data_IF_400262612509
#
_entry.id   IF_400262612509
#
_cell.length_a   1.000
_cell.length_b   1.000
_cell.length_c   1.000
_cell.angle_alpha   90.00
_cell.angle_beta   90.00
_cell.angle_gamma   90.00
#
_symmetry.space_group_name_H-M   'P 1'
#
loop_
_entity.id
_entity.type
_entity.pdbx_description
1 polymer ?
#
# COMPACT_ATOMS: atom_id res chain seq x y z
N UNK A 1 -14.16 -16.11 -11.38
CA UNK A 1 -14.25 -15.79 -9.79
C UNK A 1 -14.54 -14.81 -10.13
N UNK A 2 -15.81 -14.11 -8.69
CA UNK A 2 -15.96 -13.02 -8.63
C UNK A 2 -14.87 -11.82 -7.79
N UNK A 3 -15.25 -11.20 -7.93
CA UNK A 3 -13.47 -9.79 -7.12
C UNK A 3 -14.47 -9.06 -6.60
N UNK A 4 -14.37 -8.41 -5.52
CA UNK A 4 -14.78 -6.92 -4.89
C UNK A 4 -13.41 -5.91 -4.90
N UNK A 5 -13.05 -4.86 -5.50
CA UNK A 5 -12.10 -4.23 -5.32
C UNK A 5 -12.30 -2.66 -5.18
N UNK A 6 -11.87 -3.08 -4.05
CA UNK A 6 -12.13 -1.60 -2.90
C UNK A 6 -11.33 -0.48 -2.56
N UNK A 7 -11.68 0.73 -2.48
CA UNK A 7 -11.07 1.62 -2.58
C UNK A 7 -10.79 2.22 -3.81
N UNK A 8 -9.53 4.19 -3.45
CA UNK A 8 -9.78 4.73 -5.12
C UNK A 8 -8.07 5.06 -5.16
N UNK A 9 -7.71 4.49 -4.70
CA UNK A 9 -5.97 3.97 -4.85
C UNK A 9 -5.66 4.45 -6.20
N UNK A 10 -4.49 4.87 -6.50
CA UNK A 10 -3.69 5.15 -7.86
C UNK A 10 -3.93 3.16 -8.53
N UNK A 11 -3.33 2.05 -7.33
CA UNK A 11 -2.76 1.13 -7.39
C UNK A 11 -3.70 -0.08 -7.58
N UNK A 12 -4.84 0.43 -6.77
CA UNK A 12 -6.26 -0.45 -7.69
C UNK A 12 -6.47 -0.13 -9.05
N UNK A 13 -6.77 1.03 -9.60
CA UNK A 13 -6.59 1.42 -11.05
C UNK A 13 -5.34 0.31 -11.97
N UNK A 14 -4.27 0.69 -11.28
CA UNK A 14 -3.15 -0.09 -12.20
C UNK A 14 -3.25 -1.83 -11.91
N UNK A 15 -3.97 -2.59 -10.80
CA UNK A 15 -4.04 -3.68 -10.94
C UNK A 15 -5.56 -4.10 -11.68
N UNK A 16 -6.10 -3.23 -11.99
CA UNK A 16 -7.33 -3.74 -12.41
C UNK A 16 -6.94 -4.15 -14.01
N UNK A 17 -6.14 -3.07 -14.19
CA UNK A 17 -5.68 -2.92 -16.03
C UNK A 17 -5.10 -3.61 -16.16
N UNK A 18 -4.09 -4.64 -14.91
CA UNK A 18 -3.59 -5.81 -15.20
C UNK A 18 -4.21 -7.04 -15.12
N UNK A 19 -5.56 -7.23 -14.80
CA UNK A 19 -6.63 -8.04 -14.60
C UNK A 19 -6.97 -8.06 -16.16
N UNK A 20 -7.34 -6.98 -16.78
CA UNK A 20 -7.86 -6.71 -18.08
C UNK A 20 -6.74 -6.81 -19.10
N UNK A 21 -5.40 -6.40 -19.14
CA UNK A 21 -4.69 -7.04 -19.88
C UNK A 21 -3.86 -8.66 -20.18
N UNK A 22 -4.32 -9.06 -19.33
CA UNK A 22 -4.21 -10.80 -19.15
C UNK A 22 -5.24 -11.27 -19.76
N UNK A 23 -6.69 -10.88 -20.07
CA UNK A 23 -7.48 -11.22 -20.18
C UNK A 23 -8.28 -12.65 -19.04
N UNK A 24 -8.28 -11.46 -18.29
CA UNK A 24 -8.77 -12.80 -16.98
C UNK A 24 -10.35 -12.90 -16.78
N UNK A 25 -10.59 -13.89 -16.35
CA UNK A 25 -11.69 -14.03 -16.46
C UNK A 25 -12.74 -13.43 -14.86
N UNK A 26 -11.96 -12.78 -14.36
CA UNK A 26 -12.73 -12.27 -13.14
C UNK A 26 -13.66 -11.54 -13.36
N UNK A 27 -14.72 -11.65 -12.73
CA UNK A 27 -16.00 -10.38 -12.88
C UNK A 27 -16.13 -9.88 -11.73
N UNK A 28 -15.91 -8.39 -11.95
CA UNK A 28 -16.17 -7.45 -10.49
C UNK A 28 -17.68 -7.41 -9.92
N UNK A 29 -17.48 -7.42 -8.87
CA UNK A 29 -19.10 -7.64 -8.44
C UNK A 29 -18.87 -6.44 -7.31
N UNK A 30 -20.46 -6.92 -6.30
CA UNK A 30 -20.39 -6.08 -5.06
C UNK A 30 -20.19 -6.70 -4.19
N UNK A 31 -19.44 -6.64 -2.95
CA UNK A 31 -18.91 -6.99 -1.84
C UNK A 31 -19.54 -8.31 -1.35
N UNK A 32 -21.23 -7.84 -1.44
CA UNK A 32 -22.05 -9.26 -0.92
C UNK A 32 -22.06 -10.53 -1.93
N UNK A 33 -21.46 -10.16 -2.93
CA UNK A 33 -21.29 -11.49 -3.90
C UNK A 33 -19.82 -11.49 -4.62
N UNK A 34 -19.09 -11.37 -3.92
CA UNK A 34 -17.73 -11.56 -4.32
C UNK A 34 -17.15 -12.72 -3.48
N UNK A 35 -16.51 -13.56 -4.03
CA UNK A 35 -15.38 -14.75 -3.93
C UNK A 35 -14.62 -14.44 -3.15
N UNK A 36 -14.31 -13.20 -3.54
CA UNK A 36 -12.61 -12.52 -2.95
C UNK A 36 -12.76 -10.93 -2.54
N UNK A 37 -12.40 -10.34 -1.67
CA UNK A 37 -12.52 -8.85 -1.24
C UNK A 37 -10.85 -8.00 -1.30
N UNK A 38 -10.56 -7.20 -2.27
CA UNK A 38 -9.45 -7.06 -2.43
C UNK A 38 -9.28 -4.94 -1.95
N UNK A 39 -8.82 -4.91 -0.88
CA UNK A 39 -9.09 -3.50 -0.85
C UNK A 39 -7.82 -2.42 -0.71
N UNK A 40 -8.12 -1.84 -1.59
CA UNK A 40 -6.83 -0.82 -1.89
C UNK A 40 -6.99 0.62 -1.19
N UNK A 41 -8.00 0.73 0.46
CA UNK A 41 -7.93 1.81 0.77
C UNK A 41 -6.73 2.67 1.92
N UNK A 42 -5.88 3.19 1.38
CA UNK A 42 -4.91 3.85 1.60
C UNK A 42 -4.57 4.75 3.47
N UNK A 43 -5.92 4.54 3.78
CA UNK A 43 -5.88 5.13 5.46
C UNK A 43 -6.85 4.31 5.82
N UNK A 44 -6.85 4.53 7.00
CA UNK A 44 -8.05 3.65 8.16
C UNK A 44 -9.37 4.47 8.00
N UNK A 45 -9.56 5.61 7.54
CA UNK A 45 -10.78 6.27 7.43
C UNK A 45 -11.28 5.68 6.26
N UNK A 46 -10.65 5.63 5.29
CA UNK A 46 -11.35 4.61 3.99
C UNK A 46 -11.52 3.55 4.10
N UNK A 47 -10.63 2.68 4.78
CA UNK A 47 -11.27 1.20 5.44
C UNK A 47 -12.12 1.16 6.53
N UNK A 48 -12.86 2.60 7.04
CA UNK A 48 -13.90 2.06 8.03
C UNK A 48 -14.65 1.53 7.43
N UNK A 49 -15.19 1.53 6.21
CA UNK A 49 -16.77 0.66 5.75
C UNK A 49 -16.17 -0.85 5.57
N UNK A 50 -15.14 -1.59 5.66
CA UNK A 50 -14.43 -2.92 5.49
C UNK A 50 -14.82 -3.60 6.62
N UNK A 51 -14.61 -2.63 8.15
CA UNK A 51 -14.33 -2.98 8.96
C UNK A 51 -15.84 -3.64 9.68
N UNK A 52 -17.05 -2.91 9.51
CA UNK A 52 -18.34 -3.11 9.13
C UNK A 52 -18.72 -4.19 8.43
N UNK A 53 -18.00 -4.73 7.45
CA UNK A 53 -18.55 -5.46 6.48
C UNK A 53 -18.90 -6.92 7.35
N UNK A 54 -20.18 -7.68 6.90
CA UNK A 54 -20.64 -8.95 7.10
C UNK A 54 -20.86 -9.69 6.28
N UNK A 55 -19.77 -9.35 5.45
CA UNK A 55 -20.08 -10.52 4.19
C UNK A 55 -18.55 -11.81 4.52
N UNK A 56 -18.65 -12.72 4.44
CA UNK A 56 -16.82 -13.77 5.01
C UNK A 56 -16.42 -13.64 3.88
N UNK A 57 -16.33 -13.58 2.52
CA UNK A 57 -15.34 -13.92 1.80
C UNK A 57 -14.13 -13.55 1.68
N UNK A 58 -13.35 -14.58 1.70
CA UNK A 58 -11.78 -14.10 1.82
C UNK A 58 -10.90 -12.48 1.66
N UNK A 59 -10.04 -11.61 2.44
CA UNK A 59 -9.80 -10.64 2.33
C UNK A 59 -8.76 -10.19 2.26
N UNK A 60 -7.91 -9.70 0.82
CA UNK A 60 -6.69 -9.05 0.68
C UNK A 60 -6.91 -7.71 1.39
N UNK A 61 -5.94 -7.56 2.00
CA UNK A 61 -5.86 -5.92 2.67
C UNK A 61 -4.70 -4.97 2.18
N UNK A 62 -4.56 -3.67 1.26
CA UNK A 62 -3.17 -2.97 1.69
C UNK A 62 -2.97 -2.38 2.76
N UNK A 63 -1.70 -2.66 3.17
CA UNK A 63 -1.40 -2.01 4.96
C UNK A 63 -0.63 -1.00 5.25
N UNK A 64 -0.64 -0.63 4.16
CA UNK A 64 -0.22 0.99 3.86
C UNK A 64 -0.83 1.90 5.80
N UNK A 65 -1.47 2.10 5.87
CA UNK A 65 -1.92 2.56 7.44
C UNK A 65 -1.72 1.84 8.73
N UNK A 66 -1.68 0.83 8.44
CA UNK A 66 -1.16 -0.41 9.52
C UNK A 66 -0.88 -1.77 9.31
N UNK A 67 0.03 -2.73 10.07
CA UNK A 67 0.07 -3.59 10.35
C UNK A 67 -1.23 -5.01 9.34
N UNK A 68 -1.23 -5.92 9.21
CA UNK A 68 -2.18 -6.90 8.41
C UNK A 68 -2.80 -7.62 10.29
N UNK A 69 -2.14 -7.67 11.17
CA UNK A 69 -2.99 -8.17 12.34
C UNK A 69 -3.85 -6.94 13.12
N UNK A 70 -3.46 -5.88 12.81
CA UNK A 70 -4.13 -4.74 13.06
C UNK A 70 -5.33 -4.38 12.24
N UNK A 71 -5.31 -4.40 11.41
CA UNK A 71 -6.43 -4.45 10.10
C UNK A 71 -7.38 -5.53 10.54
N UNK A 72 -6.42 -6.68 10.53
CA UNK A 72 -7.54 -8.29 10.93
C UNK A 72 -8.50 -8.08 12.07
N UNK A 73 -8.04 -7.67 12.98
CA UNK A 73 -8.37 -7.56 14.51
C UNK A 73 -9.94 -6.22 14.38
N UNK A 74 -9.62 -5.85 13.64
CA UNK A 74 -10.77 -4.69 13.42
C UNK A 74 -12.11 -5.06 12.69
N UNK A 75 -11.98 -6.46 11.94
CA UNK A 75 -12.41 -6.52 11.11
C UNK A 75 -14.02 -7.61 11.78
N UNK A 76 -15.19 -7.39 11.35
CA UNK A 76 -16.05 -8.58 11.94
C UNK A 76 -15.99 -10.04 12.14
N UNK A 77 -14.91 -10.44 11.09
CA UNK A 77 -13.94 -11.63 10.65
C UNK A 77 -12.98 -11.58 10.40
N UNK A 78 -12.09 -11.09 11.62
CA UNK A 78 -10.71 -11.77 11.84
C UNK A 78 -9.75 -12.36 10.79
N UNK A 79 -10.15 -13.87 10.93
CA UNK A 79 -10.03 -14.81 10.49
C UNK A 79 -9.51 -15.01 8.70
N UNK A 80 -10.26 -14.03 7.97
CA UNK A 80 -10.79 -13.67 6.64
C UNK A 80 -9.07 -13.11 6.08
N UNK A 81 -8.91 -12.04 6.81
CA UNK A 81 -7.44 -10.95 5.97
C UNK A 81 -6.22 -11.42 5.82
N UNK A 82 -5.80 -10.87 5.20
CA UNK A 82 -4.47 -11.29 4.73
C UNK A 82 -3.67 -9.75 4.14
N UNK A 83 -2.76 -9.48 4.95
CA UNK A 83 -1.98 -8.21 4.71
C UNK A 83 -1.45 -8.28 2.84
N UNK A 84 -1.27 -7.30 2.10
CA UNK A 84 -0.32 -7.18 1.10
C UNK A 84 0.12 -5.76 1.08
N UNK A 85 1.28 -5.72 0.40
CA UNK A 85 1.69 -4.02 0.11
C UNK A 85 2.61 -4.74 -1.58
N UNK A 86 2.19 -3.20 -2.14
CA UNK A 86 3.32 -2.84 -3.28
C UNK A 86 3.37 -1.16 -3.36
N UNK A 87 4.47 -1.09 -4.40
CA UNK A 87 4.91 0.17 -4.81
C UNK A 87 4.11 0.38 -6.31
N UNK A 88 3.38 1.46 -6.49
CA UNK A 88 3.05 1.52 -8.03
C UNK A 88 4.16 2.70 -8.66
N UNK A 89 4.25 2.36 -9.57
CA UNK A 89 3.57 1.81 -10.85
C UNK A 89 3.43 0.49 -10.85
N UNK A 90 2.25 -0.34 -10.90
CA UNK A 90 2.21 -1.98 -10.69
C UNK A 90 2.56 -2.12 -12.42
N UNK A 91 3.21 -2.79 -12.71
CA UNK A 91 4.05 -3.28 -13.78
C UNK A 91 3.88 -4.86 -14.00
N UNK A 92 4.42 -5.81 -14.97
CA UNK A 92 5.00 -7.42 -14.84
C UNK A 92 6.43 -7.69 -13.79
N UNK A 93 7.08 -6.51 -13.66
CA UNK A 93 8.20 -6.29 -13.01
C UNK A 93 8.42 -6.35 -11.87
N UNK A 94 6.67 -5.81 -11.04
CA UNK A 94 6.56 -5.23 -9.88
C UNK A 94 6.76 -6.73 -9.01
N UNK A 95 6.74 -6.41 -7.76
CA UNK A 95 6.26 -7.37 -6.83
C UNK A 95 5.54 -7.05 -6.08
N UNK A 96 4.63 -7.77 -5.73
CA UNK A 96 3.69 -7.95 -4.35
C UNK A 96 4.14 -8.64 -3.33
N UNK A 97 4.37 -7.74 -2.02
CA UNK A 97 4.48 -8.55 -0.81
C UNK A 97 3.29 -8.58 0.14
N UNK A 98 3.23 -10.29 -0.04
CA UNK A 98 1.81 -10.56 1.07
C UNK A 98 2.80 -11.18 2.23
N UNK A 99 1.65 -10.23 3.26
CA UNK A 99 2.04 -10.55 4.96
C UNK A 99 0.78 -11.02 5.55
N UNK A 100 1.27 -12.18 5.83
CA UNK A 100 -0.22 -12.85 6.96
C UNK A 100 0.05 -12.21 8.02
N UNK A 101 -1.42 -11.89 8.47
CA UNK A 101 -1.87 -11.13 9.95
C UNK A 101 -1.88 -12.64 11.14
N UNK A 102 -1.98 -12.60 12.55
CA UNK A 102 -1.72 -13.49 13.31
C UNK A 102 -3.44 -14.73 13.35
N UNK A 103 -4.22 -13.67 13.00
CA UNK A 103 -5.01 -14.62 12.44
C UNK A 103 -5.22 -15.30 10.83
N UNK A 104 -4.38 -14.98 10.39
CA UNK A 104 -4.75 -16.17 8.91
C UNK A 104 -4.67 -17.26 9.40
N UNK A 105 -5.18 -18.26 8.47
CA UNK A 105 -4.77 -19.59 8.69
C UNK A 105 -4.10 -19.67 7.62
N UNK A 106 -3.20 -20.62 7.46
CA UNK A 106 -2.13 -21.12 6.35
C UNK A 106 -2.84 -21.22 5.11
N UNK A 107 -3.68 -22.05 5.07
CA UNK A 107 -4.72 -22.18 4.21
C UNK A 107 -5.08 -21.11 3.23
N UNK A 108 -5.38 -19.85 4.09
CA UNK A 108 -6.35 -18.94 3.75
C UNK A 108 -5.11 -18.07 3.09
N UNK A 109 -3.68 -17.72 3.27
CA UNK A 109 -2.71 -17.50 2.94
C UNK A 109 -1.98 -18.25 1.66
N UNK A 110 -2.14 -19.39 1.69
CA UNK A 110 -1.60 -20.29 0.01
C UNK A 110 -2.82 -19.88 -0.79
N UNK A 111 -3.92 -19.63 -0.39
CA UNK A 111 -5.34 -19.30 -1.72
C UNK A 111 -4.75 -17.89 -1.75
N UNK A 112 -4.34 -16.97 -0.73
CA UNK A 112 -4.39 -15.45 -1.35
C UNK A 112 -3.04 -15.03 -1.98
N UNK A 113 -1.85 -15.74 -1.65
CA UNK A 113 -0.92 -16.41 -3.16
C UNK A 113 -1.32 -16.42 -4.96
N UNK A 114 -1.88 -18.23 -4.50
CA UNK A 114 -2.73 -18.56 -5.74
C UNK A 114 -3.59 -17.14 -6.64
N UNK A 115 -4.28 -16.54 -5.81
CA UNK A 115 -4.96 -15.68 -6.08
C UNK A 115 -4.00 -14.45 -6.97
N UNK A 116 -3.19 -13.90 -5.98
CA UNK A 116 -2.27 -12.79 -6.30
C UNK A 116 -0.98 -12.99 -7.55
N UNK A 117 -0.72 -13.98 -7.63
CA UNK A 117 -0.07 -15.01 -8.67
C UNK A 117 -0.76 -15.39 -10.18
N UNK A 118 -2.19 -15.35 -10.08
CA UNK A 118 -2.52 -15.72 -11.10
C UNK A 118 -2.89 -14.48 -11.79
N UNK A 119 -2.64 -12.97 -10.87
CA UNK A 119 -2.67 -11.89 -11.86
C UNK A 119 -1.28 -12.08 -12.59
N UNK A 120 -0.42 -12.78 -12.81
CA UNK A 120 1.27 -12.47 -13.06
C UNK A 120 1.72 -11.99 -12.69
N UNK A 121 1.44 -10.92 -11.25
CA UNK A 121 1.99 -10.46 -10.33
C UNK A 121 3.46 -11.53 -9.84
N UNK A 122 4.15 -10.72 -9.80
CA UNK A 122 5.22 -12.05 -8.59
C UNK A 122 4.95 -11.24 -7.25
N UNK A 123 4.62 -12.99 -6.41
CA UNK A 123 4.11 -12.56 -5.01
C UNK A 123 5.67 -13.34 -4.03
N UNK A 124 6.07 -11.92 -3.17
CA UNK A 124 6.75 -12.63 -1.71
C UNK A 124 6.37 -12.68 -0.53
N UNK A 125 6.68 -13.38 0.32
CA UNK A 125 6.06 -13.36 1.92
C UNK A 125 7.04 -12.50 2.72
N UNK A 126 6.71 -11.87 3.25
CA UNK A 126 7.51 -10.64 4.21
C UNK A 126 6.88 -11.29 5.47
N UNK A 127 7.94 -10.39 6.44
CA UNK A 127 6.93 -10.30 8.16
C UNK A 127 6.00 -9.46 8.18
N UNK A 128 5.00 -9.69 8.68
CA UNK A 128 4.08 -8.17 8.81
C UNK A 128 4.32 -6.97 9.40
N UNK A 129 4.32 -5.68 8.94
CA UNK A 129 4.73 -4.26 9.11
C UNK A 129 3.44 -3.88 8.29
N UNK A 130 2.68 -2.54 9.32
CA UNK A 130 2.79 -1.72 7.93
C UNK A 130 3.75 -1.35 6.88
N UNK A 131 2.78 -1.14 5.58
CA UNK A 131 3.50 -0.91 4.37
C UNK A 131 4.64 -1.87 3.59
N UNK A 132 4.75 -2.97 4.42
CA UNK A 132 5.73 -4.03 3.75
C UNK A 132 7.10 -3.20 4.18
N UNK A 133 8.25 -3.97 2.83
CA UNK A 133 9.60 -3.40 3.01
C UNK A 133 9.71 -3.00 2.41
N UNK A 134 9.42 -2.65 0.84
CA UNK A 134 9.26 -1.63 -0.36
C UNK A 134 9.08 -0.39 -0.16
N UNK A 135 7.23 -0.17 0.07
CA UNK A 135 7.45 0.83 0.66
C UNK A 135 7.40 1.48 1.54
N UNK A 136 7.44 0.72 2.93
CA UNK A 136 8.09 1.55 3.95
C UNK A 136 9.89 2.16 3.60
N UNK A 137 10.61 1.55 2.75
CA UNK A 137 11.55 2.24 2.21
C UNK A 137 11.76 3.58 1.55
N UNK A 138 10.66 3.45 0.52
CA UNK A 138 10.10 4.40 0.18
C UNK A 138 9.29 5.44 0.79
N UNK A 139 8.73 5.32 1.69
CA UNK A 139 8.24 6.21 2.13
C UNK A 139 9.39 7.06 3.45
N UNK A 140 9.93 6.35 3.85
CA UNK A 140 11.17 7.03 4.87
C UNK A 140 12.42 8.03 3.84
N UNK A 141 12.41 7.45 2.81
CA UNK A 141 13.37 7.95 1.79
C UNK A 141 13.01 9.51 1.29
N UNK A 142 11.15 9.35 0.79
CA UNK A 142 10.52 10.32 0.48
C UNK A 142 10.70 11.33 1.85
N UNK A 143 9.92 10.90 3.05
CA UNK A 143 10.36 11.66 4.33
C UNK A 143 11.55 12.38 4.32
N UNK A 144 12.44 11.95 4.26
CA UNK A 144 14.16 12.49 4.45
C UNK A 144 14.18 13.32 2.83
N UNK A 145 13.93 13.36 1.89
CA UNK A 145 13.82 14.45 0.84
C UNK A 145 12.84 15.61 1.27
N UNK A 146 11.88 15.38 1.89
CA UNK A 146 10.91 16.55 2.64
C UNK A 146 11.77 17.61 3.32
N UNK A 147 12.27 16.53 4.60
CA UNK A 147 13.38 17.70 5.42
C UNK A 147 14.23 18.20 4.06
N UNK A 148 15.17 17.87 3.40
CA UNK A 148 15.73 18.00 2.99
C UNK A 148 15.19 20.01 2.38
N UNK A 149 14.22 19.35 1.45
CA UNK A 149 13.51 20.54 1.04
C UNK A 149 12.80 21.37 1.57
N UNK A 150 12.45 21.61 3.15
CA UNK A 150 11.92 21.90 4.30
C UNK A 150 13.39 22.89 5.00
N UNK A 151 14.77 22.38 4.87
CA UNK A 151 16.12 22.79 5.16
C UNK A 151 16.41 23.51 4.44
N UNK A 152 15.64 23.85 2.75
CA UNK A 152 16.40 24.12 1.75
C UNK A 152 17.71 23.71 1.71
N UNK A 153 18.08 22.80 1.78
CA UNK A 153 19.51 21.64 1.64
C UNK A 153 19.73 21.65 -0.53
N UNK A 154 18.22 22.07 -1.25
CA UNK A 154 18.63 22.06 -2.15
C UNK A 154 17.52 22.10 -2.92
N UNK A 155 16.71 22.07 -4.06
CA UNK A 155 15.28 22.43 -4.82
C UNK A 155 15.01 20.89 -4.68
N UNK A 156 13.97 20.77 -5.02
CA UNK A 156 13.01 19.23 -4.91
C UNK A 156 13.38 18.33 -6.47
N UNK A 157 14.37 19.19 -7.29
CA UNK A 157 14.70 18.43 -8.74
C UNK A 157 15.91 18.13 -8.65
N UNK A 158 17.00 18.95 -8.41
CA UNK A 158 17.74 18.42 -7.61
C UNK A 158 18.51 17.55 -6.40
N UNK A 159 17.41 17.42 -5.37
CA UNK A 159 17.41 15.85 -4.75
C UNK A 159 17.11 15.37 -5.20
N UNK A 160 16.37 15.10 -6.51
CA UNK A 160 15.11 13.32 -6.85
C UNK A 160 16.65 13.80 -8.05
N UNK A 161 17.33 14.48 -8.56
CA UNK A 161 18.49 14.40 -9.60
C UNK A 161 19.94 13.68 -8.87
N UNK A 162 19.99 14.09 -7.42
CA UNK A 162 21.23 14.24 -6.61
C UNK A 162 21.12 11.93 -6.08
N UNK A 163 19.88 11.75 -5.90
CA UNK A 163 19.39 10.65 -5.16
C UNK A 163 19.38 9.58 -7.01
N UNK A 164 18.86 9.77 -7.98
CA UNK A 164 18.87 9.00 -9.28
C UNK A 164 20.08 8.61 -9.61
N UNK A 165 21.05 9.88 -9.84
CA UNK A 165 22.53 9.65 -10.54
C UNK A 165 23.49 9.10 -9.09
N UNK A 166 23.03 9.27 -8.35
CA UNK A 166 24.22 9.13 -6.91
C UNK A 166 23.87 7.26 -6.09
N UNK A 167 22.41 7.01 -6.44
CA UNK A 167 22.17 5.72 -5.99
C UNK A 167 21.82 4.60 -6.77
N UNK A 168 21.45 5.28 -8.18
CA UNK A 168 21.03 4.70 -9.49
C UNK A 168 19.82 4.19 -8.77
N UNK A 169 19.04 4.55 -8.69
CA UNK A 169 17.42 4.41 -8.25
C UNK A 169 16.67 4.95 -9.86
N UNK A 170 15.15 4.31 -9.97
CA UNK A 170 15.26 4.71 -11.41
C UNK A 170 14.44 5.72 -11.37
N UNK A 171 14.11 6.26 -10.31
CA UNK A 171 13.64 7.65 -9.73
C UNK A 171 14.10 8.56 -8.58
N UNK A 172 13.89 9.74 -8.44
CA UNK A 172 14.44 10.29 -7.33
C UNK A 172 13.10 10.15 -6.36
N UNK A 173 13.23 10.67 -4.60
CA UNK A 173 12.12 10.41 -3.45
C UNK A 173 10.79 10.86 -4.10
N UNK A 174 11.63 12.54 -4.59
CA UNK A 174 9.68 13.04 -4.79
C UNK A 174 8.91 13.07 -5.74
N UNK A 175 10.28 12.65 -6.92
CA UNK A 175 9.15 11.59 -8.13
C UNK A 175 8.35 10.26 -7.66
N UNK A 176 8.66 9.78 -6.46
CA UNK A 176 8.61 8.44 -6.11
C UNK A 176 6.93 9.06 -5.36
N UNK A 177 7.58 9.82 -4.65
CA UNK A 177 5.98 10.54 -3.80
C UNK A 177 5.19 10.92 -4.63
N UNK A 178 5.45 11.72 -6.03
CA UNK A 178 4.05 11.94 -6.97
C UNK A 178 3.92 10.56 -7.90
N UNK A 179 4.57 9.35 -7.86
CA UNK A 179 3.97 8.13 -8.36
C UNK A 179 2.88 7.60 -7.11
N UNK A 180 2.94 7.16 -5.66
CA UNK A 180 2.62 6.73 -4.50
C UNK A 180 1.50 7.44 -4.54
N UNK A 181 1.63 9.18 -4.24
CA UNK A 181 0.89 10.13 -3.97
C UNK A 181 1.30 10.51 -2.32
N UNK A 182 1.07 11.65 -1.88
CA UNK A 182 1.67 12.09 -0.54
C UNK A 182 0.80 12.05 0.67
N UNK A 183 -0.25 11.51 0.44
CA UNK A 183 -1.42 11.01 1.08
C UNK A 183 -1.05 9.58 1.36
N UNK A 184 -0.72 8.46 0.84
CA UNK A 184 -0.31 7.39 0.93
C UNK A 184 1.05 7.10 1.67
N UNK A 185 1.93 8.04 1.23
CA UNK A 185 3.46 8.33 2.14
C UNK A 185 2.91 8.51 3.16
N UNK A 186 1.94 9.99 3.62
CA UNK A 186 1.34 10.38 5.02
C UNK A 186 1.16 8.92 5.94
N UNK A 187 0.31 8.64 5.20
CA UNK A 187 -0.52 7.24 5.66
C UNK A 187 0.50 5.96 6.30
N UNK A 188 1.36 5.49 5.09
CA UNK A 188 2.64 4.57 5.60
C UNK A 188 3.04 5.23 7.20
N UNK A 189 3.78 6.00 6.79
CA UNK A 189 4.70 7.16 7.58
C UNK A 189 4.08 7.19 9.27
N UNK A 190 2.71 7.35 9.32
CA UNK A 190 1.94 7.26 10.21
C UNK A 190 1.34 6.11 10.78
N UNK A 191 1.32 4.48 10.28
CA UNK A 191 0.90 3.46 10.58
C UNK A 191 2.41 2.99 10.98
N UNK A 192 3.86 3.13 10.28
CA UNK A 192 4.91 2.60 10.75
C UNK A 192 5.38 3.89 12.36
N UNK A 193 5.08 4.93 12.62
CA UNK A 193 4.75 5.89 13.62
C UNK A 193 4.25 4.81 14.60
N UNK A 194 2.96 5.03 14.71
CA UNK A 194 1.97 4.32 15.64
C UNK A 194 2.33 2.81 15.96
N UNK A 195 2.98 2.12 15.03
CA UNK A 195 3.31 0.50 15.50
C UNK A 195 4.60 0.57 16.00
N UNK A 196 5.28 1.72 15.56
CA UNK A 196 6.78 1.02 16.42
C UNK A 196 7.25 2.25 17.39
N UNK A 197 6.59 3.57 17.30
CA UNK A 197 6.98 4.66 18.19
C UNK A 197 8.03 5.58 18.14
N UNK A 198 9.17 4.78 16.79
CA UNK A 198 10.23 5.48 16.56
C UNK A 198 10.22 6.75 16.19
N UNK A 199 10.88 7.90 16.40
CA UNK A 199 11.04 9.09 15.45
C UNK A 199 11.65 9.09 14.35
N UNK A 200 12.42 8.26 13.87
CA UNK A 200 12.76 7.71 12.31
C UNK A 200 11.54 7.85 11.45
N UNK A 201 10.81 7.40 12.06
CA UNK A 201 8.73 7.25 10.88
C UNK A 201 8.50 8.36 11.46
N UNK A 202 8.40 9.50 11.99
CA UNK A 202 8.13 10.48 12.35
C UNK A 202 8.03 11.54 10.64
N UNK A 203 6.15 11.50 10.44
CA UNK A 203 6.17 12.20 9.19
C UNK A 203 6.57 13.96 9.39
N UNK A 204 7.41 14.18 8.37
CA UNK A 204 8.16 15.71 8.53
C UNK A 204 6.72 16.61 8.07
N UNK A 205 6.55 17.88 8.91
CA UNK A 205 5.35 18.93 8.94
C UNK A 205 5.00 19.31 7.77
N UNK A 206 6.00 19.71 6.96
CA UNK A 206 5.71 20.08 5.62
C UNK A 206 5.02 18.94 4.97
N UNK A 207 5.14 17.75 4.75
CA UNK A 207 4.48 16.69 4.09
C UNK A 207 2.84 16.76 4.88
N UNK A 208 2.81 16.80 6.27
CA UNK A 208 1.22 16.94 6.78
C UNK A 208 1.03 18.20 6.04
N UNK A 209 1.82 19.74 5.98
CA UNK A 209 0.65 20.58 5.33
C UNK A 209 0.47 19.96 4.08
N UNK A 210 1.41 19.69 2.92
CA UNK A 210 0.67 19.59 2.18
C UNK A 210 -0.02 18.82 1.63
N UNK A 211 -0.15 17.85 2.24
CA UNK A 211 -1.58 16.63 2.71
C UNK A 211 -3.02 17.84 2.33
N UNK A 212 -2.58 18.16 3.48
CA UNK A 212 -3.98 18.92 4.52
C UNK A 212 -4.40 19.74 3.66
N UNK A 213 -3.30 20.44 2.68
CA UNK A 213 -3.64 21.53 1.59
C UNK A 213 -3.95 20.96 0.02
N UNK A 214 -4.39 19.45 0.64
CA UNK A 214 -4.60 18.53 -1.42
C UNK A 214 -3.24 18.32 -1.91
N UNK A 215 -2.53 19.12 -1.79
CA UNK A 215 -1.09 19.19 -2.90
C UNK A 215 -1.01 17.34 -3.43
N UNK A 216 -0.43 17.41 -4.31
CA UNK A 216 -0.04 15.93 -5.05
C UNK A 216 1.63 16.33 -5.17
N UNK A 217 1.89 16.57 -5.48
CA UNK A 217 3.65 17.03 -5.29
C UNK A 217 3.87 18.00 -4.11
N UNK A 218 5.46 17.96 -3.56
CA UNK A 218 5.69 19.57 -2.49
C UNK A 218 6.21 20.61 -3.44
#
# INVERSE_FOLDING_TARGET
>A
MKLHLFGRARLRAQFEQQLHDRGNPHELVSAAQADWIIDFGETLEEKQVLFDLRARAPMLSLTYPASPTHLAARTCYPDRVVGFSALPPVSRASVLELMPALQSSPALVAQARELLESTGLRVIEVGETPAGVAARTVACLVNEAVSAVAERVADPATIDTAMRLGTNYPRGPLEWAGHVGLRAVLAMLEGLYQEYGEDRYRPHPLLRRAVLAGRETL
#
